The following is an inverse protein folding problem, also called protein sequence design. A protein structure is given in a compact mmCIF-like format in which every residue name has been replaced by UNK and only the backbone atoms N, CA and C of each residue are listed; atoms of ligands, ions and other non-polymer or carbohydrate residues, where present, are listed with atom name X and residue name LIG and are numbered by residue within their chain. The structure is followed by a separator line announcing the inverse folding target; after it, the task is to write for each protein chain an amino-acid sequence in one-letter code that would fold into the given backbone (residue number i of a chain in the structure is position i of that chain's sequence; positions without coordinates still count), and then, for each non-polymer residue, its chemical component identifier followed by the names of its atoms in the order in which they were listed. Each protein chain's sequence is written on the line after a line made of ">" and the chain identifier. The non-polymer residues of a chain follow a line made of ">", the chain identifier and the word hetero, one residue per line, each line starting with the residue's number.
data_IF_097631174518
#
_entry.id   IF_097631174518
#
_cell.length_a   1.000
_cell.length_b   1.000
_cell.length_c   1.000
_cell.angle_alpha   90.00
_cell.angle_beta   90.00
_cell.angle_gamma   90.00
#
_symmetry.space_group_name_H-M   'P 1'
#
loop_
_entity.id
_entity.type
_entity.pdbx_description
1 polymer ?
#
# COMPACT_ATOMS: atom_id res chain seq x y z
N UNK A 1 -3.16 -14.01 14.44
CA UNK A 1 -2.77 -13.60 12.94
C UNK A 1 -1.86 -12.30 12.76
N UNK A 2 -1.17 -12.16 12.10
CA UNK A 2 -0.05 -10.90 11.52
C UNK A 2 -0.41 -10.80 10.06
N UNK A 3 -0.55 -9.57 9.33
CA UNK A 3 -0.43 -9.27 7.98
C UNK A 3 -0.49 -8.01 7.92
N UNK A 4 1.04 -7.82 7.03
CA UNK A 4 1.27 -6.70 7.01
C UNK A 4 0.78 -6.00 4.94
N UNK A 5 -0.12 -4.87 5.46
CA UNK A 5 -0.29 -4.66 4.34
C UNK A 5 0.32 -3.73 3.22
N UNK A 6 1.96 -3.18 3.94
CA UNK A 6 2.55 -2.44 2.95
C UNK A 6 4.12 -3.13 2.88
N UNK A 7 4.41 -3.74 2.42
CA UNK A 7 5.56 -3.98 1.88
C UNK A 7 6.30 -3.65 0.68
N UNK A 8 7.53 -3.06 0.67
CA UNK A 8 8.29 -2.57 -0.19
C UNK A 8 9.45 -3.63 -1.29
N UNK A 9 8.99 -3.73 -2.19
CA UNK A 9 9.90 -5.03 -2.80
C UNK A 9 10.77 -4.60 -3.93
N UNK A 10 11.66 -4.34 -3.19
CA UNK A 10 12.47 -3.65 -3.71
C UNK A 10 13.38 -4.64 -4.81
N UNK A 11 13.12 -5.19 -5.76
CA UNK A 11 13.65 -5.78 -7.11
C UNK A 11 14.82 -5.29 -7.32
N UNK A 12 15.74 -6.72 -8.53
CA UNK A 12 16.95 -6.10 -9.27
C UNK A 12 16.27 -4.44 -10.25
N UNK A 13 15.39 -4.34 -10.68
CA UNK A 13 14.63 -3.62 -11.44
C UNK A 13 14.66 -2.42 -10.77
N UNK A 14 13.98 -2.37 -9.74
CA UNK A 14 14.39 -1.13 -9.07
C UNK A 14 15.45 -0.38 -8.48
N UNK A 15 17.14 -1.53 -8.11
CA UNK A 15 17.82 -0.64 -8.00
C UNK A 15 18.61 -0.21 -9.45
N UNK A 16 18.04 -1.29 -10.36
CA UNK A 16 18.72 -0.82 -11.61
C UNK A 16 18.08 0.35 -12.03
N UNK A 17 16.86 1.21 -11.76
CA UNK A 17 16.63 2.38 -11.86
C UNK A 17 16.86 3.43 -11.41
N UNK A 18 16.87 3.22 -10.03
CA UNK A 18 17.85 4.13 -8.88
C UNK A 18 19.70 5.04 -9.69
N UNK A 19 20.01 3.05 -10.12
CA UNK A 19 21.45 3.28 -10.22
C UNK A 19 21.60 4.37 -11.63
N UNK A 20 20.67 4.06 -12.71
CA UNK A 20 20.43 4.31 -14.00
C UNK A 20 20.60 6.15 -13.66
N UNK A 21 19.54 6.50 -12.77
CA UNK A 21 19.01 7.98 -12.35
C UNK A 21 20.30 8.26 -12.16
N UNK A 22 21.23 7.80 -10.96
CA UNK A 22 22.76 8.37 -10.59
C UNK A 22 23.63 8.41 -11.38
N UNK A 23 23.78 7.55 -12.57
CA UNK A 23 24.41 7.01 -13.25
C UNK A 23 25.78 6.18 -13.41
N UNK A 24 24.94 5.30 -12.28
CA UNK A 24 26.23 4.61 -11.88
C UNK A 24 26.08 3.40 -11.89
N UNK A 25 26.77 1.67 -11.58
CA UNK A 25 26.26 0.41 -11.97
C UNK A 25 25.30 0.42 -10.56
N UNK A 26 24.97 -0.98 -11.30
CA UNK A 26 23.38 -1.31 -9.89
C UNK A 26 24.56 -1.92 -8.61
N UNK A 27 25.65 -2.50 -8.69
CA UNK A 27 26.43 -2.94 -7.66
C UNK A 27 26.91 -2.02 -6.44
N UNK A 28 27.26 -0.35 -7.10
CA UNK A 28 28.11 0.71 -7.18
C UNK A 28 26.98 1.76 -6.10
N UNK A 29 25.81 1.07 -6.59
CA UNK A 29 24.35 2.29 -5.53
C UNK A 29 23.83 1.37 -4.91
N UNK A 30 24.10 -0.14 -4.75
CA UNK A 30 23.48 -0.88 -3.52
C UNK A 30 25.09 -0.96 -2.70
N UNK A 31 26.45 -0.82 -3.06
CA UNK A 31 27.27 -0.47 -1.75
C UNK A 31 27.14 1.31 -1.57
N UNK A 32 27.18 1.94 -1.81
CA UNK A 32 26.83 3.08 -1.29
C UNK A 32 25.60 3.32 -0.54
N UNK A 33 24.47 2.42 -0.66
CA UNK A 33 23.09 1.67 0.02
C UNK A 33 23.38 1.29 1.34
N UNK A 34 24.64 0.86 1.27
CA UNK A 34 24.59 -0.41 2.38
C UNK A 34 23.60 -1.53 2.16
N UNK A 35 23.03 -1.35 1.34
CA UNK A 35 21.49 -2.99 1.20
C UNK A 35 22.75 -3.88 0.41
N UNK A 36 21.64 -4.88 1.00
CA UNK A 36 22.05 -6.24 0.23
C UNK A 36 21.11 -6.74 -1.37
N UNK A 37 21.87 -7.40 -2.20
CA UNK A 37 21.89 -7.69 -3.25
C UNK A 37 20.54 -8.21 -3.72
N UNK A 38 19.19 -8.12 -4.10
CA UNK A 38 18.05 -8.84 -4.13
C UNK A 38 18.08 -10.52 -5.00
N UNK A 39 18.88 -10.15 -6.36
CA UNK A 39 19.99 -11.04 -6.74
C UNK A 39 18.51 -11.36 -8.13
N UNK A 40 17.28 -11.85 -7.54
CA UNK A 40 16.52 -12.07 -8.49
C UNK A 40 14.98 -11.41 -8.14
N UNK A 41 14.19 -11.66 -8.85
CA UNK A 41 12.34 -11.41 -8.09
C UNK A 41 12.17 -12.90 -6.86
N UNK A 42 12.36 -14.23 -7.71
CA UNK A 42 12.11 -15.40 -6.87
C UNK A 42 12.78 -15.35 -5.50
N UNK A 43 14.36 -15.01 -5.90
CA UNK A 43 15.40 -15.22 -4.75
C UNK A 43 14.82 -14.10 -3.53
N UNK A 44 14.37 -13.21 -3.89
CA UNK A 44 14.06 -12.14 -2.67
C UNK A 44 12.64 -12.25 -2.19
N UNK A 45 11.58 -13.09 -3.28
CA UNK A 45 10.42 -13.62 -2.61
C UNK A 45 10.82 -14.47 -1.46
N UNK A 46 11.87 -15.63 -1.52
CA UNK A 46 12.38 -16.30 -0.73
C UNK A 46 12.66 -16.00 0.49
N UNK A 47 13.68 -14.89 0.21
CA UNK A 47 14.09 -14.02 1.44
C UNK A 47 13.43 -13.60 2.64
N UNK A 48 11.81 -13.02 1.67
CA UNK A 48 10.77 -12.03 2.28
C UNK A 48 9.85 -13.38 2.90
N UNK A 49 9.75 -14.10 2.30
CA UNK A 49 8.74 -15.85 2.99
C UNK A 49 10.06 -16.17 4.34
N UNK A 50 11.24 -16.33 4.05
CA UNK A 50 11.91 -16.96 5.67
C UNK A 50 12.01 -15.27 6.37
N UNK A 51 11.92 -14.83 5.92
CA UNK A 51 11.53 -13.13 7.24
C UNK A 51 10.59 -13.10 7.47
N UNK A 52 9.11 -13.01 7.22
CA UNK A 52 8.02 -13.27 7.91
C UNK A 52 7.86 -14.68 8.40
N UNK A 53 8.05 -15.93 8.20
CA UNK A 53 8.23 -16.84 9.43
C UNK A 53 8.77 -16.49 10.67
N UNK A 54 10.23 -15.95 10.37
CA UNK A 54 11.04 -15.60 11.48
C UNK A 54 10.57 -14.71 12.53
N UNK A 55 9.18 -13.60 11.79
CA UNK A 55 8.90 -12.88 12.53
C UNK A 55 7.19 -12.59 12.97
N UNK A 56 6.96 -14.16 12.66
CA UNK A 56 5.46 -14.24 12.80
C UNK A 56 4.87 -14.07 12.14
N UNK A 57 4.89 -13.34 10.56
CA UNK A 57 3.92 -12.45 10.08
C UNK A 57 3.06 -13.60 9.01
N UNK A 58 2.31 -13.77 9.17
CA UNK A 58 1.16 -14.94 8.21
C UNK A 58 1.49 -14.58 6.44
N UNK A 59 1.03 -13.36 6.34
CA UNK A 59 1.02 -12.65 5.22
C UNK A 59 1.39 -11.21 4.86
N UNK A 60 1.64 -10.88 3.56
CA UNK A 60 2.18 -9.60 3.07
C UNK A 60 1.44 -9.39 2.23
N UNK A 61 1.47 -7.95 1.53
CA UNK A 61 1.06 -7.32 0.98
C UNK A 61 2.24 -6.75 0.36
N UNK A 62 3.36 -6.94 -0.93
CA UNK A 62 4.04 -7.21 -1.71
C UNK A 62 3.82 -5.84 -2.79
N UNK A 63 5.18 -4.41 -2.85
CA UNK A 63 4.93 -3.75 -4.08
C UNK A 63 6.02 -3.39 -4.37
N UNK A 64 5.35 -3.97 -5.92
CA UNK A 64 6.48 -2.83 -6.79
C UNK A 64 6.58 -1.92 -6.88
N UNK A 65 8.30 -1.16 -6.42
CA UNK A 65 8.37 0.34 -6.37
C UNK A 65 8.53 1.10 -6.91
N UNK A 66 8.61 0.69 -8.40
CA UNK A 66 8.89 1.55 -9.43
C UNK A 66 7.71 1.05 -10.84
N UNK A 67 7.21 2.54 -11.31
CA UNK A 67 6.25 1.40 -12.98
C UNK A 67 7.33 0.83 -13.53
N UNK A 68 6.12 -0.20 -13.79
CA UNK A 68 6.68 -1.01 -14.82
C UNK A 68 7.56 -2.52 -14.05
N UNK A 69 7.65 -2.58 -13.34
CA UNK A 69 7.69 -4.01 -12.27
C UNK A 69 6.96 -4.79 -11.46
N UNK A 70 5.82 -4.52 -12.20
CA UNK A 70 4.55 -5.71 -12.13
C UNK A 70 5.38 -7.09 -11.93
N UNK A 71 6.31 -7.48 -13.46
CA UNK A 71 6.55 -8.57 -13.81
C UNK A 71 7.19 -9.19 -12.24
N UNK A 72 8.19 -8.62 -11.62
CA UNK A 72 9.03 -8.82 -10.05
C UNK A 72 7.70 -9.11 -9.10
N UNK A 73 6.76 -8.17 -8.96
CA UNK A 73 6.01 -9.02 -8.01
C UNK A 73 5.14 -10.25 -8.42
N UNK A 74 4.41 -10.41 -9.81
CA UNK A 74 3.99 -11.56 -10.03
C UNK A 74 4.78 -12.59 -9.54
N UNK A 75 5.93 -12.98 -10.26
CA UNK A 75 7.23 -14.05 -9.80
C UNK A 75 6.95 -14.16 -8.62
N UNK A 76 6.84 -13.02 -7.38
CA UNK A 76 7.00 -13.63 -5.95
C UNK A 76 5.30 -14.09 -5.62
N UNK A 77 4.13 -13.58 -5.92
CA UNK A 77 3.29 -14.23 -5.62
C UNK A 77 2.92 -15.58 -6.19
N UNK A 78 3.51 -15.31 -7.79
CA UNK A 78 2.82 -17.05 -8.11
C UNK A 78 4.24 -18.02 -7.20
N UNK A 79 5.21 -17.90 -7.05
CA UNK A 79 6.31 -18.38 -6.25
C UNK A 79 5.21 -19.03 -4.78
N UNK A 80 5.26 -18.09 -3.99
CA UNK A 80 4.81 -17.87 -2.70
C UNK A 80 3.00 -17.25 -2.79
N UNK A 81 2.35 -17.90 -3.22
CA UNK A 81 0.72 -17.58 -3.46
C UNK A 81 -0.10 -17.49 -2.10
N UNK A 82 -0.03 -18.01 -1.10
CA UNK A 82 -0.46 -18.43 0.33
C UNK A 82 0.16 -17.36 1.23
N UNK A 83 1.09 -16.69 0.63
CA UNK A 83 2.40 -15.76 1.86
C UNK A 83 1.47 -13.81 1.15
N UNK A 84 1.79 -14.35 -0.45
CA UNK A 84 1.86 -12.79 -0.79
C UNK A 84 0.89 -12.05 -1.70
N UNK A 85 0.60 -11.03 -1.48
CA UNK A 85 -0.85 -9.93 -2.10
C UNK A 85 0.48 -9.06 -2.96
N UNK A 86 -0.11 -9.22 -4.56
CA UNK A 86 0.90 -8.36 -4.95
C UNK A 86 -0.09 -6.80 -5.32
N UNK A 87 1.13 -5.78 -5.16
CA UNK A 87 0.50 -3.88 -5.50
C UNK A 87 1.65 -4.22 -6.16
N UNK A 88 1.35 -2.87 -7.00
CA UNK A 88 2.05 -2.50 -8.33
C UNK A 88 1.66 -0.69 -8.90
N UNK A 89 2.78 -0.04 -8.87
CA UNK A 89 2.91 1.36 -8.82
C UNK A 89 2.72 1.14 -10.32
N UNK A 90 1.56 2.30 -10.44
CA UNK A 90 1.17 2.78 -12.14
C UNK A 90 1.23 4.23 -12.10
N UNK A 91 1.63 4.75 -13.25
CA UNK A 91 1.40 6.08 -13.60
C UNK A 91 0.50 6.25 -15.19
N UNK A 92 -0.70 6.88 -14.52
CA UNK A 92 -2.02 6.72 -15.01
C UNK A 92 -2.36 7.46 -16.33
N UNK A 93 -0.78 8.46 -16.51
CA UNK A 93 -0.49 9.62 -17.47
C UNK A 93 0.44 8.63 -18.95
N UNK A 94 0.55 7.75 -18.59
CA UNK A 94 1.25 6.90 -19.48
C UNK A 94 0.08 5.98 -20.73
N UNK A 95 0.22 6.44 -21.97
CA UNK A 95 -0.98 5.65 -22.82
C UNK A 95 -0.68 4.20 -22.64
N UNK A 96 -0.08 3.32 -21.79
CA UNK A 96 -0.17 1.68 -21.55
C UNK A 96 -0.64 1.66 -20.25
N UNK A 97 -1.35 2.42 -19.88
CA UNK A 97 -1.48 2.76 -18.14
C UNK A 97 -2.84 1.86 -18.27
N UNK A 98 -3.92 1.83 -18.98
CA UNK A 98 -4.80 0.73 -19.05
C UNK A 98 -4.43 -0.44 -19.03
N UNK A 99 -3.53 -1.34 -20.28
CA UNK A 99 -3.30 -2.30 -20.82
C UNK A 99 -2.61 -3.18 -19.99
N UNK A 100 -2.01 -2.25 -18.96
CA UNK A 100 -1.18 -2.81 -17.61
C UNK A 100 -1.54 -3.01 -16.63
N UNK A 101 -2.99 -2.19 -16.27
CA UNK A 101 -3.45 -2.61 -15.25
C UNK A 101 -4.39 -3.61 -15.50
N UNK A 102 -4.80 -3.75 -16.85
CA UNK A 102 -5.47 -5.32 -16.72
C UNK A 102 -4.58 -6.53 -17.16
N UNK A 103 -3.42 -6.70 -17.50
CA UNK A 103 -2.63 -7.17 -17.56
C UNK A 103 -1.99 -7.78 -16.02
N UNK A 104 -1.71 -6.37 -15.39
CA UNK A 104 -1.28 -7.26 -13.87
C UNK A 104 -2.74 -7.86 -13.36
N UNK A 105 -3.90 -7.66 -13.17
CA UNK A 105 -5.05 -7.95 -12.60
C UNK A 105 -4.90 -9.48 -13.26
N UNK A 106 -4.95 -9.43 -14.30
CA UNK A 106 -4.91 -10.72 -14.80
C UNK A 106 -3.75 -11.64 -14.11
N UNK A 107 -2.70 -11.28 -14.57
CA UNK A 107 -1.98 -12.18 -13.34
C UNK A 107 -2.23 -12.52 -12.11
N UNK A 108 -3.28 -11.74 -11.39
CA UNK A 108 -3.39 -12.23 -9.88
C UNK A 108 -2.80 -11.01 -8.99
N UNK A 109 -2.62 -9.83 -9.39
CA UNK A 109 -2.04 -8.64 -8.74
C UNK A 109 -3.04 -8.30 -7.80
N UNK A 110 -3.16 -7.38 -7.17
CA UNK A 110 -4.59 -7.07 -6.35
C UNK A 110 -4.41 -5.80 -5.85
N UNK A 111 -2.83 -5.41 -5.72
CA UNK A 111 -3.55 -3.72 -5.74
C UNK A 111 -2.67 -2.42 -6.51
N UNK A 112 -3.69 -1.62 -7.36
CA UNK A 112 -2.69 -0.23 -7.97
C UNK A 112 -2.83 0.60 -7.18
N UNK A 113 -1.12 0.82 -7.66
CA UNK A 113 -0.66 1.63 -6.47
C UNK A 113 -0.56 3.49 -7.28
N UNK A 114 -0.94 4.18 -6.58
CA UNK A 114 -1.05 5.57 -7.25
C UNK A 114 -0.36 6.54 -5.92
N UNK A 115 0.87 7.50 -7.46
CA UNK A 115 1.48 8.60 -6.22
C UNK A 115 1.27 9.50 -6.92
N UNK A 116 0.29 10.25 -6.60
CA UNK A 116 -0.35 11.69 -7.40
C UNK A 116 0.79 12.57 -7.45
N UNK A 117 1.80 12.82 -6.06
CA UNK A 117 2.45 13.62 -5.70
C UNK A 117 4.13 13.46 -6.88
N UNK A 118 4.15 11.90 -7.06
CA UNK A 118 5.73 11.46 -7.85
C UNK A 118 5.30 11.65 -8.92
N UNK A 119 4.32 11.55 -9.53
CA UNK A 119 4.39 11.70 -10.95
C UNK A 119 3.69 12.84 -11.37
N UNK A 120 3.15 13.44 -10.58
CA UNK A 120 2.49 15.12 -10.86
C UNK A 120 1.06 15.00 -11.56
N UNK A 121 0.34 14.41 -11.01
CA UNK A 121 -1.20 14.54 -11.74
C UNK A 121 -2.23 14.62 -10.43
N UNK A 122 -3.20 15.18 -10.75
CA UNK A 122 -4.49 14.96 -9.85
C UNK A 122 -5.20 13.65 -9.66
N UNK A 123 -6.16 13.47 -8.97
CA UNK A 123 -7.03 12.14 -8.47
C UNK A 123 -7.84 12.98 -9.56
N UNK A 124 -8.02 13.87 -9.78
CA UNK A 124 -9.48 14.25 -10.67
C UNK A 124 -9.24 14.19 -12.34
N UNK A 125 -8.18 13.77 -12.71
CA UNK A 125 -7.46 13.32 -14.11
C UNK A 125 -8.64 12.39 -14.55
N UNK A 126 -9.24 12.70 -15.26
CA UNK A 126 -9.89 11.12 -16.46
C UNK A 126 -9.48 9.84 -16.51
N UNK A 127 -7.90 9.82 -17.28
CA UNK A 127 -7.65 8.83 -16.85
C UNK A 127 -7.13 8.18 -15.53
N UNK A 128 -7.11 8.37 -14.34
CA UNK A 128 -7.09 8.20 -13.12
C UNK A 128 -8.59 7.52 -13.04
N UNK A 129 -9.84 8.08 -13.44
CA UNK A 129 -11.26 7.54 -13.41
C UNK A 129 -11.45 6.49 -13.86
N UNK A 130 -11.00 6.05 -15.04
CA UNK A 130 -10.69 5.56 -16.03
C UNK A 130 -10.14 4.03 -15.41
N UNK A 131 -9.14 4.24 -15.10
CA UNK A 131 -8.38 3.13 -13.83
C UNK A 131 -9.20 2.51 -13.26
N UNK A 132 -9.68 3.54 -12.06
CA UNK A 132 -10.36 2.91 -11.15
C UNK A 132 -11.74 2.31 -11.68
N UNK A 133 -12.29 2.84 -13.18
CA UNK A 133 -13.31 1.57 -13.57
C UNK A 133 -12.77 0.26 -13.82
N UNK A 134 -11.84 0.31 -14.21
CA UNK A 134 -11.13 -0.91 -14.77
C UNK A 134 -10.87 -2.02 -13.25
N UNK A 135 -10.47 -1.55 -12.34
CA UNK A 135 -10.46 -2.07 -11.02
C UNK A 135 -11.57 -2.53 -10.21
N UNK A 136 -12.32 -1.85 -10.80
CA UNK A 136 -13.75 -2.08 -10.15
C UNK A 136 -14.41 -2.99 -10.96
N UNK A 137 -14.39 -3.34 -12.31
CA UNK A 137 -14.62 -4.60 -13.08
C UNK A 137 -14.16 -5.69 -13.10
N UNK A 138 -12.82 -5.64 -12.44
CA UNK A 138 -12.73 -7.08 -11.96
C UNK A 138 -13.05 -8.05 -10.61
N UNK A 139 -13.49 -8.62 -10.67
CA UNK A 139 -14.31 -9.41 -9.31
C UNK A 139 -12.71 -10.53 -8.70
N UNK A 140 -13.20 -10.93 -7.42
CA UNK A 140 -12.61 -12.26 -6.53
C UNK A 140 -12.00 -12.94 -7.40
N UNK A 141 -10.22 -12.99 -7.57
CA UNK A 141 -9.52 -14.00 -8.60
C UNK A 141 -9.04 -13.61 -9.51
N UNK A 142 -9.34 -11.65 -10.33
CA UNK A 142 -8.84 -11.58 -11.60
C UNK A 142 -10.30 -11.79 -12.31
N UNK A 143 -11.30 -12.60 -12.66
CA UNK A 143 -12.65 -12.91 -13.28
C UNK A 143 -13.37 -11.08 -13.76
N UNK A 144 -13.93 -11.13 -14.89
CA UNK A 144 -14.77 -10.19 -14.49
C UNK A 144 -15.96 -10.27 -13.55
N UNK A 145 -16.31 -9.46 -13.20
CA UNK A 145 -17.20 -9.03 -11.37
C UNK A 145 -18.58 -9.32 -12.49
N UNK A 146 -19.78 -10.21 -11.47
CA UNK A 146 -20.88 -10.48 -11.83
C UNK A 146 -21.45 -9.29 -11.94
N UNK A 147 -22.51 -9.09 -12.58
CA UNK A 147 -23.57 -8.02 -12.37
C UNK A 147 -24.15 -7.88 -11.00
N UNK A 148 -23.93 -6.87 -10.17
CA UNK A 148 -24.60 -6.68 -8.35
C UNK A 148 -25.99 -6.68 -8.68
N UNK A 149 -26.36 -7.47 -8.39
CA UNK A 149 -28.06 -7.84 -7.95
C UNK A 149 -28.15 -6.55 -6.66
N UNK A 150 -28.64 -5.29 -6.95
CA UNK A 150 -28.99 -4.28 -6.24
C UNK A 150 -29.95 -4.57 -4.71
N UNK A 151 -30.12 -5.45 -4.96
CA UNK A 151 -30.36 -5.70 -2.91
C UNK A 151 -30.14 -4.39 -1.94
N UNK A 152 -31.46 -4.15 -1.16
CA UNK A 152 -30.66 -3.77 -0.54
C UNK A 152 -30.50 -4.55 1.26
N UNK A 153 -29.26 -4.39 1.42
CA UNK A 153 -28.39 -5.52 2.44
C UNK A 153 -28.46 -6.60 2.59
N UNK A 154 -26.76 -6.51 1.89
CA UNK A 154 -26.17 -7.81 2.13
C UNK A 154 -25.18 -6.62 3.04
N UNK A 155 -25.21 -7.61 4.54
CA UNK A 155 -24.33 -7.15 5.19
C UNK A 155 -22.75 -7.72 4.13
N UNK A 156 -21.75 -7.04 5.12
CA UNK A 156 -20.24 -6.25 4.98
C UNK A 156 -19.69 -7.68 3.94
N UNK A 157 -19.75 -7.92 2.51
CA UNK A 157 -19.49 -9.36 1.94
C UNK A 157 -17.71 -9.01 2.01
N UNK A 158 -17.51 -10.08 2.33
CA UNK A 158 -16.32 -10.35 2.08
C UNK A 158 -15.49 -9.70 0.86
N UNK A 159 -14.71 -8.82 0.25
CA UNK A 159 -14.47 -7.83 -0.34
C UNK A 159 -13.86 -8.66 -1.30
N UNK A 160 -12.81 -9.08 -1.11
CA UNK A 160 -12.18 -10.43 -1.87
C UNK A 160 -11.20 -10.04 -2.99
N UNK A 161 -11.50 -8.98 -3.60
CA UNK A 161 -10.89 -7.98 -5.07
C UNK A 161 -9.95 -7.22 -5.17
N UNK A 162 -9.56 -6.88 -6.13
CA UNK A 162 -8.37 -5.62 -6.18
C UNK A 162 -8.72 -4.09 -5.68
N UNK A 163 -7.62 -3.81 -4.72
CA UNK A 163 -7.83 -2.50 -4.47
C UNK A 163 -7.24 -1.53 -5.44
N UNK A 164 -7.37 0.16 -4.58
CA UNK A 164 -6.64 1.39 -4.80
C UNK A 164 -5.95 2.11 -3.97
N UNK A 165 -4.52 1.64 -4.29
CA UNK A 165 -3.67 2.46 -3.04
C UNK A 165 -3.24 3.93 -3.55
N UNK A 166 -3.78 4.50 -2.52
CA UNK A 166 -3.64 5.86 -3.11
C UNK A 166 -2.89 6.78 -2.15
N UNK A 167 -1.42 7.39 -2.44
CA UNK A 167 -0.67 7.92 -1.91
C UNK A 167 -1.15 9.42 -1.30
N UNK A 168 -1.04 9.27 -0.43
CA UNK A 168 -1.62 11.07 0.23
C UNK A 168 -0.34 11.66 0.85
N UNK A 169 -0.06 12.72 0.56
CA UNK A 169 0.77 13.30 1.47
C UNK A 169 2.16 13.49 1.82
N UNK A 170 2.85 14.24 2.32
CA UNK A 170 4.28 13.52 2.30
C UNK A 170 5.01 12.77 1.73
N UNK A 171 5.68 12.74 0.57
CA UNK A 171 6.39 11.36 -0.50
C UNK A 171 7.78 11.64 -0.20
N UNK A 172 8.42 10.83 0.82
CA UNK A 172 9.75 10.64 0.69
C UNK A 172 10.36 9.42 0.69
N UNK A 173 11.85 9.30 -0.48
CA UNK A 173 12.17 8.19 -0.89
C UNK A 173 13.82 7.63 -0.07
N UNK A 174 13.63 7.52 0.61
CA UNK A 174 14.91 7.49 1.67
C UNK A 174 16.18 6.73 0.89
N UNK A 175 16.03 5.65 -0.35
CA UNK A 175 17.01 5.40 -0.84
C UNK A 175 17.51 6.33 -2.06
N UNK A 176 16.21 7.30 -2.50
CA UNK A 176 17.15 8.40 -3.38
C UNK A 176 17.49 9.31 -2.65
N UNK A 177 17.34 10.18 -1.45
CA UNK A 177 17.91 10.79 -0.44
C UNK A 177 19.26 10.47 -0.14
N UNK A 178 19.71 8.76 0.03
CA UNK A 178 20.67 8.16 0.42
C UNK A 178 22.48 8.22 -0.74
N UNK A 179 21.27 7.98 -2.21
CA UNK A 179 22.03 8.28 -3.13
C UNK A 179 22.48 9.48 -3.71
N UNK A 180 21.94 10.43 -3.42
CA UNK A 180 22.06 12.25 -3.49
C UNK A 180 21.17 12.01 -4.89
N UNK A 181 19.55 11.53 -5.27
CA UNK A 181 19.44 11.94 -6.13
C UNK A 181 17.87 12.70 -5.50
N UNK A 182 17.81 14.20 -6.44
CA UNK A 182 16.49 15.32 -6.12
C UNK A 182 15.34 14.38 -6.06
N UNK A 183 14.68 14.65 -4.93
CA UNK A 183 13.06 14.75 -4.77
C UNK A 183 12.24 15.36 -5.81
N UNK A 184 12.02 14.69 -6.80
CA UNK A 184 11.03 15.64 -8.13
C UNK A 184 9.43 15.96 -7.54
N UNK A 185 9.23 15.43 -6.50
CA UNK A 185 7.63 15.53 -5.52
C UNK A 185 6.95 15.79 -4.91
N UNK A 186 5.64 16.75 -5.98
CA UNK A 186 4.77 17.78 -5.82
C UNK A 186 4.15 17.46 -4.74
N UNK A 187 3.89 18.14 -3.27
CA UNK A 187 2.88 17.43 -2.43
C UNK A 187 1.55 18.24 -2.81
N UNK A 188 1.46 19.15 -3.59
CA UNK A 188 0.20 19.68 -3.90
C UNK A 188 -0.63 18.42 -4.92
N UNK A 189 0.06 17.51 -5.86
CA UNK A 189 -0.58 16.17 -5.59
C UNK A 189 -1.06 15.71 -4.61
N UNK A 190 -0.82 15.55 -3.73
CA UNK A 190 -0.47 14.61 -2.68
C UNK A 190 -1.95 14.85 -1.81
N UNK A 191 -2.56 15.78 -2.22
CA UNK A 191 -4.30 16.04 -1.16
C UNK A 191 -5.20 15.05 -1.13
N UNK A 192 -5.56 14.44 0.06
CA UNK A 192 -6.44 13.21 0.09
C UNK A 192 -8.22 13.91 -0.05
N UNK A 193 -8.18 15.22 -0.19
CA UNK A 193 -9.56 15.36 0.07
C UNK A 193 -10.03 15.85 -1.72
N UNK A 194 -9.33 14.84 -2.44
CA UNK A 194 -8.58 14.95 -3.78
C UNK A 194 -9.91 13.39 -4.15
N UNK A 195 -9.94 12.54 -3.22
CA UNK A 195 -9.80 10.85 -3.68
C UNK A 195 -11.72 10.94 -3.21
N UNK A 196 -12.46 11.82 -2.47
CA UNK A 196 -13.59 11.98 -2.36
C UNK A 196 -14.65 11.81 -3.27
N UNK A 197 -14.40 12.45 -4.45
CA UNK A 197 -15.11 12.19 -5.67
C UNK A 197 -15.05 11.00 -6.56
N UNK A 198 -13.32 10.60 -6.55
CA UNK A 198 -13.62 8.48 -7.33
C UNK A 198 -13.98 7.77 -6.33
N UNK A 199 -13.77 7.95 -4.98
CA UNK A 199 -14.38 6.93 -3.78
C UNK A 199 -16.13 7.08 -4.21
N UNK A 200 -16.92 8.18 -3.82
CA UNK A 200 -18.31 8.27 -3.91
C UNK A 200 -18.86 7.80 -5.65
N UNK A 201 -17.27 8.04 -6.29
CA UNK A 201 -18.23 7.03 -7.74
C UNK A 201 -18.05 5.67 -7.89
N UNK A 202 -17.43 4.55 -7.06
CA UNK A 202 -17.03 4.06 -7.26
C UNK A 202 -16.70 2.98 -5.45
N UNK A 203 -18.50 2.54 -5.16
CA UNK A 203 -18.61 2.52 -3.64
C UNK A 203 -18.33 1.08 -3.16
N UNK A 204 -18.03 0.50 -3.88
CA UNK A 204 -17.77 -1.05 -3.53
C UNK A 204 -16.12 -1.22 -4.10
N UNK A 205 -15.47 -0.66 -4.70
CA UNK A 205 -13.77 -0.27 -4.67
C UNK A 205 -13.43 -0.27 -3.91
N UNK A 206 -12.47 -0.61 -2.74
CA UNK A 206 -11.64 -0.33 -1.43
C UNK A 206 -10.75 0.73 -1.80
N UNK A 207 -10.65 2.19 -1.31
CA UNK A 207 -9.74 2.53 -1.84
C UNK A 207 -8.47 2.68 -0.24
N UNK A 208 -7.33 2.98 -0.44
CA UNK A 208 -6.59 2.40 0.48
C UNK A 208 -5.12 3.43 0.96
N UNK A 209 -5.63 4.94 1.76
CA UNK A 209 -4.66 5.78 2.07
C UNK A 209 -3.66 5.01 3.08
N UNK A 210 -2.87 5.31 2.86
CA UNK A 210 -1.10 4.46 3.05
C UNK A 210 -0.82 5.96 4.23
N UNK A 211 -0.37 5.22 5.27
CA UNK A 211 0.59 6.46 6.64
C UNK A 211 -0.74 7.30 7.34
N UNK A 212 -2.09 6.96 7.02
CA UNK A 212 -3.26 7.87 7.50
C UNK A 212 -2.72 9.30 6.71
N UNK A 213 -2.40 9.24 5.69
CA UNK A 213 -2.07 10.59 4.91
C UNK A 213 -1.01 10.87 5.39
N UNK A 214 -0.04 10.24 5.35
CA UNK A 214 1.32 11.18 5.72
C UNK A 214 1.05 12.67 6.12
N UNK A 215 0.97 13.24 7.22
CA UNK A 215 0.45 14.76 7.30
C UNK A 215 -0.33 15.31 7.56
N UNK A 216 -1.32 14.96 6.08
CA UNK A 216 -2.72 15.50 6.06
C UNK A 216 -3.25 14.52 6.37
N UNK A 217 -3.76 14.17 7.81
CA UNK A 217 -4.00 13.05 8.76
C UNK A 217 -6.09 14.14 8.95
N UNK A 218 -5.36 15.21 9.08
CA UNK A 218 -7.22 15.34 9.24
C UNK A 218 -7.94 15.65 7.67
N UNK A 219 -7.38 15.56 6.45
CA UNK A 219 -8.09 15.47 5.84
C UNK A 219 -8.23 13.82 5.01
N UNK A 220 -7.29 13.35 5.73
CA UNK A 220 -7.87 11.52 5.23
C UNK A 220 -9.01 11.37 6.20
N UNK A 221 -9.12 11.79 7.34
CA UNK A 221 -10.03 11.20 8.03
C UNK A 221 -11.50 11.91 7.33
N UNK A 222 -11.25 13.24 6.94
CA UNK A 222 -12.89 13.39 6.21
C UNK A 222 -13.21 13.07 5.29
N UNK A 223 -12.27 12.76 4.49
CA UNK A 223 -12.42 11.77 3.27
C UNK A 223 -13.17 10.20 3.74
N UNK A 224 -12.55 9.76 5.03
CA UNK A 224 -13.05 8.63 5.41
C UNK A 224 -13.91 8.55 5.82
N UNK A 225 -14.98 9.54 6.88
CA UNK A 225 -16.01 9.92 7.22
C UNK A 225 -17.27 10.00 6.15
N UNK A 226 -16.98 10.46 4.84
CA UNK A 226 -18.02 10.67 3.82
C UNK A 226 -17.65 9.41 3.08
N UNK A 227 -16.73 8.30 3.13
CA UNK A 227 -16.73 7.35 2.10
C UNK A 227 -16.21 5.96 2.84
N UNK A 228 -17.13 5.01 2.91
CA UNK A 228 -17.51 3.98 4.34
C UNK A 228 -16.33 2.93 3.11
N UNK A 229 -15.69 3.43 1.94
CA UNK A 229 -15.31 2.06 1.46
C UNK A 229 -13.37 2.78 1.18
N UNK A 230 -13.12 3.76 2.15
CA UNK A 230 -11.86 4.22 1.92
C UNK A 230 -11.24 3.59 3.32
N UNK A 231 -9.94 2.71 3.40
CA UNK A 231 -9.37 2.60 4.69
C UNK A 231 -7.96 2.98 4.66
N UNK A 232 -7.42 3.14 5.85
CA UNK A 232 -6.02 3.07 6.20
C UNK A 232 -4.75 2.49 6.27
N UNK A 233 -3.91 2.59 5.96
CA UNK A 233 -3.21 1.61 5.51
C UNK A 233 -1.81 2.19 7.03
N UNK A 234 -2.03 1.90 8.16
CA UNK A 234 -0.95 2.21 9.23
C UNK A 234 0.21 2.51 9.02
N UNK A 235 0.94 1.84 8.24
CA UNK A 235 2.52 2.21 8.07
C UNK A 235 3.17 3.13 7.89
N UNK A 236 4.11 2.45 8.49
CA UNK A 236 5.46 4.31 8.32
C UNK A 236 5.82 4.62 10.00
N UNK A 237 7.29 5.13 9.51
CA UNK A 237 7.39 5.64 10.83
C UNK A 237 7.60 6.74 11.58
N UNK A 238 5.87 6.79 11.13
CA UNK A 238 5.11 8.25 11.51
C UNK A 238 6.17 9.25 11.67
N UNK A 239 7.12 9.48 10.80
CA UNK A 239 7.81 10.93 11.07
C UNK A 239 7.04 11.96 10.96
N UNK A 240 5.90 11.91 9.98
CA UNK A 240 5.38 13.00 9.43
C UNK A 240 4.41 13.77 10.62
N UNK A 241 4.37 12.77 11.85
CA UNK A 241 3.52 13.35 13.17
C UNK A 241 4.53 14.66 13.60
N UNK A 242 5.59 15.06 13.36
CA UNK A 242 6.07 16.21 13.89
C UNK A 242 6.06 18.09 12.98
N UNK A 243 4.53 17.65 11.84
CA UNK A 243 4.18 18.74 11.13
C UNK A 243 2.68 19.26 11.69
N UNK A 244 2.48 18.48 13.21
CA UNK A 244 1.29 18.54 14.31
C UNK A 244 1.74 18.69 15.74
N UNK A 245 2.41 19.90 15.89
CA UNK A 245 2.22 19.76 17.52
C UNK A 245 1.48 19.14 18.11
N UNK A 246 1.61 18.49 19.22
CA UNK A 246 1.25 17.50 20.08
C UNK A 246 0.39 16.36 19.55
N UNK A 247 0.77 16.22 18.16
CA UNK A 247 0.40 14.76 18.04
C UNK A 247 1.13 14.24 17.84
N UNK A 248 0.46 12.78 18.80
CA UNK A 248 1.05 11.51 18.99
C UNK A 248 0.58 9.89 17.98
N UNK A 249 0.98 9.60 18.42
CA UNK A 249 0.84 7.75 17.60
C UNK A 249 -0.77 7.15 18.14
N UNK A 250 -0.96 7.72 19.52
CA UNK A 250 -2.05 7.09 20.52
C UNK A 250 -3.26 8.07 19.60
N UNK A 251 -2.98 9.38 19.24
CA UNK A 251 -3.67 10.45 18.92
C UNK A 251 -4.25 10.06 17.21
N UNK A 252 -3.62 9.69 16.65
CA UNK A 252 -3.25 9.01 15.60
C UNK A 252 -4.84 7.98 15.59
N UNK A 253 -4.40 6.88 16.30
CA UNK A 253 -5.39 6.15 16.43
C UNK A 253 -6.54 6.08 16.92
N UNK A 254 -6.60 6.98 17.80
CA UNK A 254 -7.83 7.91 18.29
C UNK A 254 -9.05 8.04 17.86
N UNK A 255 -8.53 9.59 16.91
CA UNK A 255 -8.94 10.17 15.71
C UNK A 255 -9.32 8.79 14.52
N UNK A 256 -8.40 7.77 14.17
CA UNK A 256 -8.69 6.88 13.29
C UNK A 256 -9.85 6.28 13.69
N UNK A 257 -9.91 5.60 14.53
CA UNK A 257 -10.64 4.64 15.62
C UNK A 257 -12.36 5.20 15.44
N UNK A 258 -11.99 6.44 15.87
CA UNK A 258 -13.54 7.02 16.20
C UNK A 258 -14.36 7.55 14.79
N UNK A 259 -13.48 7.21 13.96
CA UNK A 259 -13.89 8.20 12.35
C UNK A 259 -14.26 6.51 11.34
N UNK A 260 -12.94 6.42 11.16
CA UNK A 260 -13.18 5.23 10.18
C UNK A 260 -13.39 3.67 11.17
N UNK A 261 -13.44 3.23 12.54
CA UNK A 261 -13.73 2.53 12.89
C UNK A 261 -12.36 1.30 13.03
N UNK A 262 -12.31 0.17 13.39
CA UNK A 262 -11.50 -0.67 13.48
C UNK A 262 -11.45 -1.27 12.40
N UNK A 263 -12.29 -2.08 11.70
CA UNK A 263 -12.34 -2.45 10.64
C UNK A 263 -12.06 -2.11 9.03
N UNK A 264 -11.69 -0.70 9.52
CA UNK A 264 -10.90 -0.01 8.33
C UNK A 264 -9.66 0.31 8.40
N UNK A 265 -8.88 0.02 9.57
CA UNK A 265 -7.70 0.05 9.42
C UNK A 265 -6.51 -1.46 8.98
N UNK A 266 -5.88 -1.33 8.24
CA UNK A 266 -4.71 -2.05 8.06
C UNK A 266 -3.57 -2.02 8.36
N UNK A 267 -2.94 -3.08 9.18
CA UNK A 267 -1.87 -3.12 9.65
C UNK A 267 -0.50 -2.88 8.91
N UNK A 268 0.58 -2.05 8.86
CA UNK A 268 1.37 -2.33 7.65
C UNK A 268 2.64 -1.54 8.40
N UNK A 269 3.86 -2.26 7.85
CA UNK A 269 5.38 -1.74 8.30
C UNK A 269 6.11 -0.27 7.22
N UNK A 270 5.78 -0.67 6.33
CA UNK A 270 6.72 0.28 5.30
C UNK A 270 7.97 -0.64 5.55
N UNK A 271 8.27 -1.32 5.08
CA UNK A 271 9.02 -2.53 5.18
C UNK A 271 9.82 -2.65 3.85
N UNK A 272 11.17 -2.78 3.78
CA UNK A 272 11.41 -2.50 2.21
C UNK A 272 12.76 -3.08 1.71
N UNK A 273 13.76 -3.27 3.05
CA UNK A 273 15.33 -3.90 2.25
C UNK A 273 15.87 -4.63 3.12
N UNK A 274 17.11 -5.26 2.71
CA UNK A 274 17.42 -6.01 3.81
C UNK A 274 19.46 -5.39 3.83
N UNK A 275 19.99 -5.57 4.95
CA UNK A 275 19.66 -6.44 5.87
C UNK A 275 18.31 -5.94 6.92
N UNK A 276 17.74 -4.68 6.71
CA UNK A 276 16.51 -4.77 7.99
C UNK A 276 15.60 -5.51 8.18
N UNK A 277 15.13 -5.69 6.91
CA UNK A 277 14.34 -7.02 7.06
C UNK A 277 13.03 -6.47 7.81
N UNK A 278 11.82 -7.04 8.34
CA UNK A 278 11.02 -6.92 8.63
C UNK A 278 10.94 -5.98 9.91
N UNK A 279 10.21 -4.95 9.81
CA UNK A 279 10.03 -3.92 10.80
C UNK A 279 9.63 -3.61 11.93
N UNK A 280 9.98 -4.60 12.80
CA UNK A 280 9.16 -5.04 14.15
C UNK A 280 9.04 -4.26 15.37
N UNK A 281 10.41 -3.15 14.94
CA UNK A 281 9.57 -1.69 15.74
C UNK A 281 8.14 -0.93 15.74
N UNK A 282 8.03 -1.04 14.29
CA UNK A 282 7.06 0.08 13.71
C UNK A 282 5.76 -1.02 14.57
N UNK A 283 5.68 -2.52 14.62
CA UNK A 283 4.61 -3.16 15.05
C UNK A 283 4.55 -3.26 16.63
N UNK A 284 5.65 -3.24 17.50
CA UNK A 284 5.86 -3.03 18.35
C UNK A 284 4.92 -1.56 19.38
N UNK A 285 5.67 -0.59 18.50
CA UNK A 285 5.02 0.64 18.69
C UNK A 285 3.59 0.74 18.40
N UNK A 286 2.84 0.27 17.50
CA UNK A 286 1.63 0.45 17.00
C UNK A 286 0.60 -0.43 17.98
N UNK A 287 1.42 -1.48 18.54
CA UNK A 287 0.46 -2.66 19.08
C UNK A 287 0.38 -1.91 20.80
N UNK A 288 1.70 -1.08 20.83
CA UNK A 288 1.60 -0.58 22.75
C UNK A 288 0.60 0.35 22.84
N UNK A 289 0.40 1.59 21.29
CA UNK A 289 -0.74 2.31 21.05
C UNK A 289 -1.68 1.84 21.52
N UNK A 290 -2.15 1.10 20.38
CA UNK A 290 -3.46 0.47 21.14
C UNK A 290 -3.99 -0.13 22.66
N UNK A 291 -3.04 -0.77 22.68
CA UNK A 291 -2.88 -1.49 24.16
C UNK A 291 -3.16 -0.24 25.06
N UNK A 292 -2.68 0.73 24.67
CA UNK A 292 -2.72 2.01 25.84
C UNK A 292 -4.08 2.68 25.54
N UNK A 293 -4.90 2.77 24.22
CA UNK A 293 -6.08 3.46 23.91
C UNK A 293 -6.98 2.05 23.90
N UNK A 294 -6.99 1.08 25.41
CA UNK A 294 -7.93 0.06 25.49
C UNK A 294 -8.21 -0.66 24.66
N UNK A 295 -8.00 -0.72 23.45
CA UNK A 295 -8.69 -1.50 22.07
C UNK A 295 -8.16 -2.67 22.58
N UNK A 296 -9.47 -3.56 22.05
CA UNK A 296 -10.11 -4.67 22.61
C UNK A 296 -9.26 -5.91 22.21
N UNK A 297 -9.07 -6.82 22.05
CA UNK A 297 -8.44 -7.97 21.67
C UNK A 297 -9.00 -8.26 20.15
N UNK A 298 -10.41 -8.18 20.04
CA UNK A 298 -11.17 -8.55 18.78
C UNK A 298 -10.91 -7.48 17.65
N UNK A 299 -10.48 -6.04 18.21
CA UNK A 299 -10.52 -5.01 17.47
C UNK A 299 -9.26 -4.91 16.99
N UNK A 300 -8.17 -5.57 18.09
CA UNK A 300 -6.81 -5.66 17.34
C UNK A 300 -6.36 -7.21 16.49
N UNK A 301 -6.94 -7.54 16.56
CA UNK A 301 -7.25 -8.65 15.35
C UNK A 301 -7.27 -8.23 14.27
N UNK A 302 -8.73 -7.79 14.26
CA UNK A 302 -9.05 -7.50 13.24
C UNK A 302 -7.61 -6.59 12.40
N UNK A 303 -7.42 -5.46 13.08
CA UNK A 303 -6.23 -4.41 12.32
C UNK A 303 -5.16 -5.21 11.96
N UNK A 304 -4.63 -6.23 12.97
CA UNK A 304 -3.03 -6.99 12.37
C UNK A 304 -3.38 -7.82 11.57
N UNK A 305 -4.31 -8.28 11.31
CA UNK A 305 -4.86 -9.39 10.26
C UNK A 305 -6.53 -9.72 9.37
N UNK A 306 -7.55 -9.57 10.68
CA UNK A 306 -8.37 -9.87 9.92
C UNK A 306 -9.23 -9.05 8.95
N UNK A 307 -8.66 -7.76 8.85
CA UNK A 307 -8.88 -7.00 8.01
C UNK A 307 -8.34 -7.31 6.14
N UNK A 308 -7.01 -7.43 6.56
CA UNK A 308 -6.53 -8.12 5.14
C UNK A 308 -7.01 -9.15 4.61
N UNK A 309 -7.74 -9.99 5.53
CA UNK A 309 -8.13 -11.23 5.03
C UNK A 309 -9.58 -11.04 4.54
N UNK A 310 -10.17 -10.25 4.90
CA UNK A 310 -11.74 -9.58 4.68
C UNK A 310 -11.17 -8.93 3.00
N UNK A 311 -10.21 -8.05 2.48
CA UNK A 311 -9.94 -7.37 1.71
C UNK A 311 -9.51 -8.27 0.62
N UNK A 312 -8.53 -9.59 0.81
CA UNK A 312 -7.70 -10.15 -0.19
C UNK A 312 -8.08 -11.37 -0.53
N UNK A 313 -8.84 -12.34 0.76
CA UNK A 313 -9.81 -13.37 0.68
C UNK A 313 -7.99 -14.03 1.91
N UNK A 314 -9.16 -14.85 1.98
CA UNK A 314 -7.87 -16.14 3.20
C UNK A 314 -7.33 -17.41 2.10
N UNK A 315 -5.91 -17.40 2.50
CA UNK A 315 -5.19 -18.54 1.73
C UNK A 315 -5.56 -19.97 1.92
#
# INVERSE_FOLDING_TARGET
>A
MICDAHVHFFSPTFFSTLAAQRQVATADALRHLGWDDPVSPEALADRWATELDEQGVSRAAIIASVPGDEASVAAAVERHPARFVGYFMLDPTKEDAESRVVAALERGLRGVCLFPAMQSYTLHDPRVARIAEIVAGFGPRGGARPPIDQGPTSSRADHCGPVVFVHCGVLSVGARQKLGLPSPFDIRYGNPLDLEGLARRHPSLPFVIPHFGAGMLREALMVADQCPNVYFDTSSSNSWVKFQPDLTLEKVFESALGIAGPERLLFGTDSSFFPRGWHRAIYNQQRAALVELGVSDAQQHAIFGGNFDRLFGRS
#
